data_IF_235808184306
#
_entry.id   IF_235808184306
#
_cell.length_a   1.000
_cell.length_b   1.000
_cell.length_c   1.000
_cell.angle_alpha   90.00
_cell.angle_beta   90.00
_cell.angle_gamma   90.00
#
_symmetry.space_group_name_H-M   'P 1'
#
loop_
_entity.id
_entity.type
_entity.pdbx_description
1 polymer ?
#
# COMPACT_ATOMS: atom_id res chain seq x y z
N UNK A 1 26.49 7.82 -46.20
CA UNK A 1 25.75 7.50 -48.02
C UNK A 1 24.39 7.66 -47.25
N UNK A 2 23.34 8.68 -47.18
CA UNK A 2 23.88 10.02 -47.12
C UNK A 2 22.33 10.89 -46.99
N UNK A 3 22.79 11.99 -46.45
CA UNK A 3 21.86 13.12 -46.50
C UNK A 3 20.14 13.25 -46.21
N UNK A 4 20.25 13.88 -44.93
CA UNK A 4 19.64 15.37 -45.05
C UNK A 4 18.98 16.08 -46.12
N UNK A 5 17.77 16.45 -46.12
CA UNK A 5 17.41 18.06 -46.90
C UNK A 5 15.87 18.27 -46.34
N UNK A 6 15.88 19.46 -45.49
CA UNK A 6 14.34 20.31 -45.27
C UNK A 6 13.87 20.78 -46.53
N UNK A 7 12.50 21.02 -47.18
CA UNK A 7 12.53 21.83 -47.93
C UNK A 7 10.97 22.25 -47.59
N UNK A 8 10.83 23.23 -46.87
CA UNK A 8 9.83 24.25 -47.17
C UNK A 8 8.81 25.06 -48.34
N UNK A 9 7.60 24.96 -48.22
CA UNK A 9 6.60 25.66 -48.96
C UNK A 9 6.05 27.02 -49.01
N UNK A 10 6.21 27.46 -48.70
CA UNK A 10 5.65 29.18 -48.69
C UNK A 10 4.47 29.22 -50.18
N UNK A 11 3.08 29.70 -49.69
CA UNK A 11 2.26 29.79 -50.67
C UNK A 11 1.64 31.06 -50.25
N UNK A 12 2.11 32.30 -50.59
CA UNK A 12 0.54 33.30 -51.07
C UNK A 12 -0.21 33.98 -49.82
N UNK A 13 0.40 34.88 -49.96
CA UNK A 13 -0.55 36.80 -49.55
C UNK A 13 -2.11 36.57 -50.13
N UNK A 14 -3.30 36.96 -49.75
CA UNK A 14 -3.88 37.67 -50.27
C UNK A 14 -4.21 38.88 -49.83
N UNK A 15 -3.84 40.11 -50.35
CA UNK A 15 -4.86 41.33 -49.60
C UNK A 15 -5.90 41.84 -49.86
N UNK A 16 -6.81 41.86 -48.82
CA UNK A 16 -7.83 42.93 -48.85
C UNK A 16 -8.22 43.70 -47.83
N UNK A 17 -8.84 45.11 -47.78
CA UNK A 17 -8.70 46.32 -46.96
C UNK A 17 -9.68 46.97 -47.56
N UNK A 18 -11.06 47.41 -47.17
CA UNK A 18 -10.96 48.45 -46.40
C UNK A 18 -12.49 48.35 -45.98
N UNK A 19 -13.49 49.17 -44.61
CA UNK A 19 -13.03 50.59 -44.68
C UNK A 19 -13.55 50.49 -42.99
N UNK A 20 -13.48 51.86 -42.21
CA UNK A 20 -13.61 51.82 -41.26
C UNK A 20 -14.50 53.04 -41.17
N UNK A 21 -15.46 53.27 -40.97
CA UNK A 21 -16.04 54.01 -40.43
C UNK A 21 -16.74 54.47 -39.18
N UNK A 22 -16.22 55.60 -38.51
CA UNK A 22 -16.40 56.70 -37.74
C UNK A 22 -17.38 57.11 -37.54
N UNK A 23 -18.03 57.00 -36.83
CA UNK A 23 -19.48 58.08 -35.61
C UNK A 23 -19.14 58.63 -34.81
N UNK A 24 -18.87 59.67 -34.33
CA UNK A 24 -19.07 60.55 -33.38
C UNK A 24 -20.16 60.57 -32.03
N UNK A 25 -19.90 60.95 -31.11
CA UNK A 25 -20.72 60.79 -29.61
C UNK A 25 -21.72 62.09 -29.90
N UNK A 26 -22.78 62.25 -29.76
CA UNK A 26 -23.72 63.34 -29.83
C UNK A 26 -23.81 63.26 -28.03
N UNK A 27 -24.50 64.63 -27.72
CA UNK A 27 -24.62 64.71 -26.56
C UNK A 27 -26.42 65.12 -26.54
N UNK A 28 -26.71 65.31 -25.26
CA UNK A 28 -27.66 65.64 -24.22
C UNK A 28 -29.42 65.22 -24.51
N UNK A 29 -30.21 65.46 -23.28
CA UNK A 29 -30.01 65.91 -21.91
C UNK A 29 -30.27 65.07 -20.66
N UNK A 30 -30.26 65.81 -19.55
CA UNK A 30 -31.04 65.32 -18.74
C UNK A 30 -32.07 65.47 -18.15
N UNK A 31 -33.28 64.67 -17.64
CA UNK A 31 -34.19 64.70 -16.82
C UNK A 31 -34.41 64.14 -15.51
N UNK A 32 -34.60 64.74 -14.85
CA UNK A 32 -34.80 64.37 -13.49
C UNK A 32 -35.80 63.15 -12.77
N UNK A 33 -35.10 62.92 -11.55
CA UNK A 33 -35.82 62.65 -10.27
C UNK A 33 -37.18 62.36 -10.44
N UNK A 34 -37.43 60.67 -9.62
CA UNK A 34 -38.14 60.56 -9.09
C UNK A 34 -37.47 59.58 -7.93
N UNK A 35 -37.31 60.13 -6.59
CA UNK A 35 -37.18 59.26 -5.52
C UNK A 35 -38.18 57.79 -5.46
N UNK A 36 -37.58 56.80 -5.36
CA UNK A 36 -38.29 55.68 -4.92
C UNK A 36 -36.67 55.09 -3.24
N UNK A 37 -37.20 54.93 -2.57
CA UNK A 37 -37.09 54.74 -1.08
C UNK A 37 -37.10 53.72 -0.88
N UNK A 38 -35.83 52.80 -0.43
CA UNK A 38 -35.77 52.08 0.25
C UNK A 38 -36.61 50.36 0.48
N UNK A 39 -36.03 49.33 -0.31
CA UNK A 39 -36.34 47.83 -0.17
C UNK A 39 -35.52 47.12 -0.68
N UNK A 40 -34.51 47.20 -0.01
CA UNK A 40 -33.42 45.91 -0.02
C UNK A 40 -34.53 44.56 0.10
N UNK A 41 -34.48 43.30 -0.65
CA UNK A 41 -35.13 42.19 -0.54
C UNK A 41 -34.38 41.12 0.17
N UNK A 42 -34.74 41.33 1.78
CA UNK A 42 -34.21 40.62 2.53
C UNK A 42 -33.07 39.46 2.28
N UNK A 43 -32.07 39.60 2.82
CA UNK A 43 -30.78 38.15 2.97
C UNK A 43 -31.30 37.03 3.19
N UNK A 44 -32.10 36.56 2.18
CA UNK A 44 -32.18 34.68 2.07
C UNK A 44 -30.81 34.38 3.50
N UNK A 45 -31.71 34.22 4.86
CA UNK A 45 -30.63 33.31 5.91
C UNK A 45 -30.93 32.31 5.75
N UNK A 46 -29.59 31.67 5.27
CA UNK A 46 -29.46 29.96 5.62
C UNK A 46 -29.48 30.17 6.58
N UNK A 47 -30.49 29.30 7.10
CA UNK A 47 -29.95 29.04 8.85
C UNK A 47 -28.23 28.30 9.04
N UNK A 48 -27.74 29.44 10.20
CA UNK A 48 -26.50 28.64 10.39
C UNK A 48 -26.97 27.24 10.16
N UNK A 49 -25.84 26.46 10.33
CA UNK A 49 -25.91 25.15 10.38
C UNK A 49 -25.63 24.77 12.00
N UNK A 50 -26.18 24.82 12.38
CA UNK A 50 -25.80 24.44 14.37
C UNK A 50 -24.62 23.89 14.37
N UNK A 51 -23.64 24.50 14.94
CA UNK A 51 -22.26 23.99 15.40
C UNK A 51 -22.71 22.52 16.06
N UNK A 52 -23.09 21.15 15.52
CA UNK A 52 -22.91 20.22 16.11
C UNK A 52 -21.72 19.98 16.86
N UNK A 53 -22.08 20.35 18.25
CA UNK A 53 -21.10 19.42 19.64
C UNK A 53 -21.20 17.80 19.36
N UNK A 54 -19.81 17.75 18.53
CA UNK A 54 -19.39 16.58 18.41
C UNK A 54 -18.14 16.07 19.52
N UNK A 55 -19.02 16.34 20.34
CA UNK A 55 -18.23 15.90 22.05
C UNK A 55 -19.19 15.42 22.87
N UNK A 56 -20.62 14.44 22.64
CA UNK A 56 -21.31 13.47 23.17
C UNK A 56 -19.97 12.40 23.66
N UNK A 57 -19.31 12.40 24.67
CA UNK A 57 -18.71 11.23 25.02
C UNK A 57 -19.76 9.86 25.33
N UNK A 58 -20.05 9.58 24.43
CA UNK A 58 -20.93 8.60 23.68
C UNK A 58 -19.65 7.13 24.43
N UNK A 59 -19.99 6.69 25.02
CA UNK A 59 -19.33 5.21 25.81
C UNK A 59 -19.96 4.16 24.96
N UNK A 60 -19.41 4.27 23.75
CA UNK A 60 -19.09 3.53 22.22
C UNK A 60 -19.24 2.38 22.52
N UNK A 61 -20.10 1.47 22.56
CA UNK A 61 -20.33 0.03 22.44
C UNK A 61 -19.46 -0.67 21.19
N UNK A 62 -18.37 -0.15 20.87
CA UNK A 62 -17.99 -0.52 19.73
C UNK A 62 -17.42 -1.88 20.13
N UNK A 63 -17.72 -3.01 19.06
CA UNK A 63 -17.41 -4.21 18.74
C UNK A 63 -16.61 -4.10 17.77
N UNK A 64 -15.28 -4.83 17.48
CA UNK A 64 -14.58 -5.04 16.18
C UNK A 64 -15.07 -5.78 15.29
N UNK A 65 -14.90 -5.67 13.73
CA UNK A 65 -15.82 -6.65 13.28
C UNK A 65 -14.16 -7.89 13.10
N UNK A 66 -13.42 -7.84 13.42
CA UNK A 66 -12.42 -8.72 13.35
C UNK A 66 -12.80 -9.97 14.10
N UNK A 67 -13.74 -10.58 14.32
CA UNK A 67 -14.39 -11.46 15.40
C UNK A 67 -14.57 -12.96 14.76
N UNK A 68 -14.08 -13.20 13.77
CA UNK A 68 -13.96 -14.53 12.87
C UNK A 68 -12.80 -15.49 13.39
N UNK A 69 -13.02 -16.94 14.11
CA UNK A 69 -11.92 -17.59 14.22
C UNK A 69 -11.28 -18.85 13.28
N UNK A 70 -12.48 -19.25 12.40
CA UNK A 70 -12.17 -19.95 11.25
C UNK A 70 -11.63 -19.06 10.02
N UNK A 71 -10.86 -20.02 9.43
CA UNK A 71 -10.03 -19.89 8.07
C UNK A 71 -11.40 -19.77 6.98
N UNK A 72 -11.29 -18.77 5.85
CA UNK A 72 -12.33 -18.80 5.03
C UNK A 72 -11.68 -18.01 3.52
N UNK A 73 -12.12 -18.21 2.62
CA UNK A 73 -11.52 -17.98 1.00
C UNK A 73 -12.17 -16.99 0.39
N UNK A 74 -13.86 -17.39 1.28
CA UNK A 74 -14.92 -16.51 0.83
C UNK A 74 -14.31 -14.48 0.93
N UNK A 75 -14.50 -13.72 0.47
CA UNK A 75 -14.54 -11.79 1.17
C UNK A 75 -15.59 -12.21 2.27
N UNK A 76 -14.59 -11.35 3.28
CA UNK A 76 -15.55 -10.97 4.41
C UNK A 76 -16.19 -9.51 4.92
N UNK A 77 -17.16 -9.24 5.15
CA UNK A 77 -17.83 -7.56 5.21
C UNK A 77 -16.76 -7.11 6.22
N UNK A 78 -16.17 -6.13 5.87
CA UNK A 78 -15.19 -5.07 6.86
C UNK A 78 -16.33 -3.89 6.90
N UNK A 79 -16.10 -3.66 8.90
CA UNK A 79 -16.17 -2.30 8.77
C UNK A 79 -14.71 -1.20 9.13
N UNK A 80 -15.38 0.28 8.64
CA UNK A 80 -14.10 0.84 8.65
C UNK A 80 -14.40 1.43 10.06
N UNK A 81 -12.92 1.86 10.48
CA UNK A 81 -12.86 2.78 12.04
C UNK A 81 -13.07 4.47 11.55
N UNK A 82 -12.65 4.85 10.68
CA UNK A 82 -12.70 6.33 10.55
C UNK A 82 -12.03 7.12 11.14
N UNK A 83 -10.83 6.62 11.43
CA UNK A 83 -9.53 6.99 12.50
C UNK A 83 -9.71 6.60 13.84
N UNK A 84 -10.91 6.34 14.35
CA UNK A 84 -11.50 6.27 15.59
C UNK A 84 -11.04 5.14 16.70
N UNK A 85 -11.28 5.07 17.73
CA UNK A 85 -11.07 4.06 18.62
C UNK A 85 -11.95 3.40 19.30
N UNK A 86 -11.47 2.23 20.58
CA UNK A 86 -13.31 1.62 21.31
C UNK A 86 -13.55 3.22 21.40
N UNK A 87 -13.14 3.92 22.22
CA UNK A 87 -13.63 5.36 23.22
C UNK A 87 -14.45 5.97 22.10
N UNK A 88 -14.54 5.69 20.65
CA UNK A 88 -15.38 6.15 20.03
C UNK A 88 -14.51 8.16 19.60
N UNK A 89 -13.44 8.18 20.40
CA UNK A 89 -12.70 9.47 20.33
C UNK A 89 -11.86 9.46 18.75
N UNK A 90 -10.95 10.03 18.09
CA UNK A 90 -10.23 10.10 16.79
C UNK A 90 -9.22 10.11 17.54
N UNK A 91 -8.58 9.08 16.87
CA UNK A 91 -7.06 8.66 17.42
C UNK A 91 -5.64 9.02 15.89
N UNK A 92 -6.46 8.78 15.35
CA UNK A 92 -5.83 9.03 13.85
C UNK A 92 -6.43 10.06 12.92
N UNK A 93 -5.97 11.30 12.50
CA UNK A 93 -6.81 12.17 11.57
C UNK A 93 -6.51 11.61 10.30
N UNK A 94 -7.47 12.13 9.43
CA UNK A 94 -7.21 11.55 7.38
C UNK A 94 -7.71 10.91 7.52
N UNK A 95 -8.12 9.89 8.58
CA UNK A 95 -9.10 8.50 7.99
C UNK A 95 -10.97 8.24 7.58
N UNK A 96 -11.13 8.30 6.71
CA UNK A 96 -12.82 8.37 6.68
C UNK A 96 -13.37 8.12 5.58
N UNK A 97 -14.64 7.37 5.18
CA UNK A 97 -15.39 7.49 3.75
C UNK A 97 -14.36 6.38 3.05
N UNK A 98 -14.45 6.26 1.79
CA UNK A 98 -13.94 5.74 0.43
C UNK A 98 -14.74 4.25 0.16
N UNK A 99 -14.98 4.10 -0.58
CA UNK A 99 -15.61 2.84 -1.50
C UNK A 99 -16.18 1.78 -0.30
N UNK A 100 -16.95 1.27 -0.15
CA UNK A 100 -17.20 -0.08 0.56
C UNK A 100 -15.84 -1.15 0.13
N UNK A 101 -15.23 -1.93 1.19
CA UNK A 101 -14.40 -3.17 0.97
C UNK A 101 -14.48 -4.28 1.67
N UNK A 102 -14.89 -5.59 0.95
CA UNK A 102 -14.57 -7.08 1.84
C UNK A 102 -13.19 -7.44 2.03
N UNK A 103 -12.70 -7.71 3.42
CA UNK A 103 -11.84 -8.30 3.60
C UNK A 103 -11.40 -9.74 3.07
N UNK A 104 -10.23 -10.08 2.47
CA UNK A 104 -10.04 -11.26 2.18
C UNK A 104 -8.82 -11.89 3.56
N UNK A 105 -9.03 -12.74 3.66
CA UNK A 105 -8.14 -13.37 5.06
C UNK A 105 -6.85 -14.06 3.94
N UNK A 106 -5.93 -13.65 4.08
CA UNK A 106 -4.82 -14.30 3.89
C UNK A 106 -3.70 -14.69 4.39
N UNK A 107 -3.56 -16.18 4.32
CA UNK A 107 -2.46 -17.02 5.20
C UNK A 107 -0.88 -16.21 4.91
N UNK A 108 -0.15 -15.77 6.12
CA UNK A 108 0.93 -15.46 5.69
C UNK A 108 2.24 -16.35 6.42
N UNK A 109 1.56 -17.32 6.21
CA UNK A 109 2.52 -18.60 7.04
C UNK A 109 2.77 -19.49 5.77
N UNK A 110 3.62 -19.10 5.08
CA UNK A 110 3.42 -20.50 3.76
C UNK A 110 3.48 -21.88 3.66
N UNK A 111 4.66 -22.27 4.79
CA UNK A 111 4.64 -23.52 5.23
C UNK A 111 3.79 -24.09 6.11
N UNK A 112 2.62 -24.55 6.03
CA UNK A 112 1.67 -24.90 6.80
C UNK A 112 1.34 -26.12 6.70
N UNK A 113 2.02 -27.77 6.84
CA UNK A 113 1.38 -28.77 6.71
C UNK A 113 -0.22 -28.71 7.06
N UNK A 114 -0.53 -29.82 6.40
CA UNK A 114 -1.83 -30.05 6.09
C UNK A 114 -2.57 -31.45 7.73
N UNK A 115 -1.67 -32.26 7.86
CA UNK A 115 -1.66 -33.25 8.65
C UNK A 115 -0.49 -32.82 10.05
N UNK A 116 -0.99 -33.42 10.67
CA UNK A 116 -0.25 -33.14 12.13
C UNK A 116 0.63 -34.02 11.82
N UNK A 117 0.88 -35.21 11.12
CA UNK A 117 1.99 -36.17 10.78
C UNK A 117 2.73 -35.49 10.49
N UNK A 118 4.15 -36.13 9.90
CA UNK A 118 5.68 -35.37 9.47
C UNK A 118 5.14 -34.01 8.78
N UNK A 119 6.13 -33.00 8.90
CA UNK A 119 6.15 -31.49 8.03
C UNK A 119 6.70 -32.13 6.62
N UNK A 120 6.10 -32.69 5.62
CA UNK A 120 6.84 -32.93 3.93
C UNK A 120 6.61 -31.99 3.36
N UNK A 121 7.44 -31.68 2.44
CA UNK A 121 7.43 -30.52 1.23
C UNK A 121 6.01 -30.91 0.77
N UNK A 122 5.57 -29.70 0.20
CA UNK A 122 3.96 -30.16 -0.13
C UNK A 122 3.94 -28.85 -1.30
N UNK A 123 3.12 -29.04 -2.52
CA UNK A 123 2.92 -28.53 -3.85
C UNK A 123 1.66 -27.48 -3.83
N UNK A 124 1.69 -26.50 -4.55
CA UNK A 124 0.33 -25.87 -4.60
C UNK A 124 0.18 -25.28 -5.96
N UNK A 125 -0.82 -25.93 -6.46
CA UNK A 125 -1.50 -24.83 -7.85
C UNK A 125 -2.04 -23.43 -7.97
N UNK A 126 -1.63 -22.08 -8.52
CA UNK A 126 -1.98 -21.26 -8.58
C UNK A 126 -3.08 -21.33 -9.11
N UNK A 127 -4.32 -20.71 -8.98
CA UNK A 127 -5.73 -20.91 -9.49
C UNK A 127 -5.75 -19.76 -9.96
N UNK A 128 -5.76 -18.41 -9.69
CA UNK A 128 -5.95 -17.27 -9.55
C UNK A 128 -5.41 -16.00 -9.27
N UNK A 129 -4.67 -14.97 -10.17
CA UNK A 129 -4.51 -13.67 -9.19
C UNK A 129 -4.86 -12.80 -9.70
N UNK A 130 -5.52 -11.97 -8.35
CA UNK A 130 -6.42 -10.86 -8.25
C UNK A 130 -6.29 -9.70 -7.43
N UNK A 131 -6.68 -8.51 -8.05
CA UNK A 131 -6.68 -7.38 -7.07
C UNK A 131 -7.11 -7.64 -5.50
N UNK A 132 -6.81 -6.86 -5.05
CA UNK A 132 -6.99 -6.62 -2.88
C UNK A 132 -7.16 -5.29 -2.95
N UNK A 133 -8.45 -4.80 -2.38
CA UNK A 133 -8.50 -3.46 -2.23
C UNK A 133 -8.08 -2.97 -0.44
N UNK A 134 -7.32 -4.06 0.04
CA UNK A 134 -6.97 -4.12 1.25
C UNK A 134 -5.48 -3.60 1.56
N UNK A 135 -5.13 -4.16 0.70
CA UNK A 135 -3.24 -3.79 0.41
C UNK A 135 -2.99 -3.57 -1.14
N UNK A 136 -1.87 -3.29 -0.87
CA UNK A 136 -0.69 -2.75 -2.63
C UNK A 136 -0.70 -3.86 -3.31
N UNK A 137 -0.10 -4.87 -2.94
CA UNK A 137 0.34 -6.22 -3.65
C UNK A 137 -1.12 -6.79 -4.21
N UNK A 138 -0.87 -7.40 -5.08
CA UNK A 138 -2.29 -8.13 -5.65
C UNK A 138 -1.86 -9.37 -4.40
N UNK A 139 -3.03 -10.64 -4.86
CA UNK A 139 -3.08 -11.69 -4.03
C UNK A 139 -3.17 -12.78 -4.98
N UNK A 140 -3.23 -14.14 -4.20
CA UNK A 140 -2.99 -14.93 -5.41
C UNK A 140 -4.01 -16.02 -4.92
N UNK A 141 -5.11 -17.02 -5.46
CA UNK A 141 -5.18 -18.01 -4.56
C UNK A 141 -4.76 -19.56 -5.42
N UNK A 142 -4.26 -19.93 -4.23
CA UNK A 142 -3.53 -21.19 -4.20
C UNK A 142 -4.60 -22.71 -4.07
N UNK A 143 -4.67 -23.82 -4.61
CA UNK A 143 -5.05 -24.80 -4.23
C UNK A 143 -3.81 -25.91 -3.88
N UNK A 144 -3.77 -26.61 -2.81
CA UNK A 144 -2.94 -27.58 -2.79
C UNK A 144 -3.69 -28.72 -1.59
N UNK A 145 -3.38 -30.27 -2.16
CA UNK A 145 -4.72 -30.90 -1.44
C UNK A 145 -5.99 -31.00 -1.48
N UNK A 146 -6.38 -30.94 -0.71
CA UNK A 146 -8.11 -30.72 -0.26
C UNK A 146 -8.21 -29.13 0.48
N UNK A 147 -7.26 -28.49 0.13
CA UNK A 147 -7.13 -27.09 0.77
C UNK A 147 -7.07 -25.74 -0.06
N UNK A 148 -7.93 -24.72 -0.06
CA UNK A 148 -7.80 -23.43 -0.56
C UNK A 148 -7.55 -22.36 -0.14
N UNK A 149 -6.16 -21.35 -0.21
CA UNK A 149 -5.99 -20.45 0.73
C UNK A 149 -5.45 -19.23 -0.31
N UNK A 150 -5.41 -18.14 0.29
CA UNK A 150 -5.05 -16.34 -0.84
C UNK A 150 -3.45 -16.37 0.38
N UNK A 151 -2.88 -15.80 -0.99
CA UNK A 151 -1.21 -16.01 -0.70
C UNK A 151 -0.88 -14.23 -0.93
N UNK A 152 -0.02 -13.66 -0.65
CA UNK A 152 0.74 -12.57 -1.65
C UNK A 152 1.06 -13.29 -2.75
N UNK A 153 0.65 -12.57 -4.18
CA UNK A 153 1.36 -12.92 -5.36
C UNK A 153 2.74 -12.40 -5.37
N UNK A 154 3.95 -12.98 -6.12
CA UNK A 154 4.51 -12.70 -6.45
C UNK A 154 4.98 -11.48 -8.13
N UNK A 155 5.88 -11.00 -8.10
CA UNK A 155 5.83 -10.11 -9.35
C UNK A 155 5.32 -10.86 -10.84
N UNK A 156 6.27 -12.51 -11.40
CA UNK A 156 5.91 -13.26 -12.20
C UNK A 156 4.93 -14.37 -12.16
N UNK A 157 3.73 -14.39 -11.42
CA UNK A 157 3.04 -15.33 -10.26
C UNK A 157 1.53 -15.34 -11.78
N UNK A 158 1.55 -16.71 -12.32
CA UNK A 158 0.66 -16.49 -13.19
C UNK A 158 -0.59 -17.66 -12.94
N UNK A 159 -1.45 -17.80 -12.88
CA UNK A 159 -2.43 -18.98 -13.17
C UNK A 159 -2.22 -20.38 -13.92
N UNK A 160 -2.60 -21.46 -12.94
CA UNK A 160 -1.56 -22.70 -13.33
C UNK A 160 -0.45 -23.04 -13.22
N UNK A 161 0.44 -22.19 -12.42
CA UNK A 161 1.77 -22.33 -12.00
C UNK A 161 1.73 -23.41 -10.42
N UNK A 162 2.65 -24.30 -10.53
CA UNK A 162 3.33 -25.02 -9.76
C UNK A 162 4.15 -24.12 -8.57
N UNK A 163 3.56 -24.23 -7.50
CA UNK A 163 4.70 -23.61 -6.07
C UNK A 163 5.07 -24.57 -5.16
N UNK A 164 6.07 -24.16 -4.70
CA UNK A 164 6.71 -25.43 -3.71
C UNK A 164 6.77 -24.89 -2.46
N UNK A 165 6.33 -25.36 -1.38
CA UNK A 165 6.39 -25.12 0.09
C UNK A 165 7.63 -26.66 0.63
N UNK A 166 9.18 -25.95 1.09
CA UNK A 166 9.04 -26.65 1.64
C UNK A 166 9.67 -26.16 3.07
N UNK A 167 9.77 -26.99 4.39
CA UNK A 167 11.14 -26.93 5.39
C UNK A 167 11.90 -27.48 5.49
N UNK A 168 12.40 -28.11 4.68
CA UNK A 168 13.94 -28.94 4.55
C UNK A 168 15.43 -28.01 4.29
N UNK A 169 16.53 -28.21 5.26
CA UNK A 169 17.37 -27.33 5.43
C UNK A 169 18.29 -28.37 4.47
N UNK A 170 18.51 -28.37 3.66
CA UNK A 170 19.48 -28.99 2.63
C UNK A 170 20.91 -28.58 3.09
N UNK A 171 22.01 -29.82 3.04
CA UNK A 171 23.77 -29.75 3.17
C UNK A 171 23.57 -28.53 1.65
N UNK A 172 23.33 -28.69 0.50
CA UNK A 172 23.12 -27.65 -0.52
C UNK A 172 22.71 -26.35 -0.74
N UNK A 173 22.76 -25.30 -1.32
CA UNK A 173 21.28 -24.56 -1.12
C UNK A 173 20.62 -25.26 -2.83
N UNK A 174 19.26 -24.65 -2.51
CA UNK A 174 18.74 -24.85 -3.18
C UNK A 174 18.31 -23.73 -4.95
N UNK A 175 18.23 -24.27 -6.01
CA UNK A 175 17.77 -23.41 -6.82
C UNK A 175 16.58 -23.18 -7.07
N UNK A 176 15.89 -22.01 -5.77
CA UNK A 176 14.67 -22.26 -6.08
C UNK A 176 14.07 -20.82 -7.03
N UNK A 177 12.79 -21.44 -7.40
CA UNK A 177 11.58 -20.57 -8.05
C UNK A 177 11.24 -19.52 -7.86
N UNK A 178 10.72 -18.03 -8.63
CA UNK A 178 10.08 -17.40 -7.61
C UNK A 178 8.61 -18.15 -7.51
N UNK A 179 8.01 -17.79 -6.47
CA UNK A 179 7.37 -18.27 -5.46
C UNK A 179 7.23 -19.28 -4.50
N UNK A 180 8.07 -19.81 -4.74
CA UNK A 180 8.64 -20.85 -3.80
C UNK A 180 8.54 -20.20 -2.50
N UNK A 181 8.70 -21.18 -1.39
CA UNK A 181 8.58 -20.99 0.05
C UNK A 181 9.83 -21.72 0.38
N UNK A 182 11.01 -20.96 1.09
CA UNK A 182 11.98 -22.11 1.47
C UNK A 182 12.55 -21.54 3.25
N UNK A 183 13.28 -22.02 3.75
CA UNK A 183 13.79 -21.71 4.90
C UNK A 183 14.97 -20.82 4.64
N UNK A 184 15.27 -19.68 5.16
CA UNK A 184 16.60 -19.14 4.62
C UNK A 184 17.82 -19.51 4.97
N UNK A 185 18.10 -20.81 5.52
CA UNK A 185 18.85 -21.58 5.50
C UNK A 185 19.29 -22.65 3.98
N UNK A 186 18.17 -22.52 3.46
CA UNK A 186 17.90 -23.69 2.22
C UNK A 186 18.66 -22.56 1.20
N UNK A 187 18.81 -21.23 1.03
CA UNK A 187 18.71 -20.08 -0.11
C UNK A 187 19.91 -19.71 -0.52
N UNK A 188 20.46 -19.63 -1.63
CA UNK A 188 22.09 -19.30 -1.85
C UNK A 188 21.86 -17.89 -1.49
N UNK A 189 23.11 -17.16 -1.02
CA UNK A 189 23.66 -15.47 -0.39
C UNK A 189 23.16 -15.16 -1.92
N UNK A 190 22.89 -13.85 -2.11
CA UNK A 190 22.40 -12.76 -2.63
C UNK A 190 20.72 -13.13 -3.46
N UNK A 191 20.04 -13.89 -2.73
CA UNK A 191 18.76 -14.39 -3.29
C UNK A 191 17.79 -12.87 -3.05
N UNK A 192 16.83 -12.95 -4.23
CA UNK A 192 15.63 -11.91 -3.65
C UNK A 192 14.77 -12.56 -2.36
N UNK A 193 14.53 -11.68 -1.74
CA UNK A 193 12.98 -12.43 -0.78
C UNK A 193 11.92 -11.66 -0.58
N UNK A 194 10.82 -12.21 0.44
CA UNK A 194 9.69 -11.48 0.26
C UNK A 194 8.74 -12.57 1.56
N UNK A 195 8.05 -11.43 2.13
CA UNK A 195 7.44 -12.21 3.10
C UNK A 195 7.92 -13.36 4.38
N UNK A 196 9.23 -12.14 4.69
CA UNK A 196 9.80 -12.81 5.90
C UNK A 196 9.55 -12.50 7.16
N UNK A 197 9.43 -13.82 7.84
CA UNK A 197 9.53 -14.13 9.39
C UNK A 197 10.39 -13.76 10.33
N UNK A 198 9.67 -13.64 11.51
CA UNK A 198 10.70 -12.64 12.71
C UNK A 198 11.19 -13.96 13.02
N UNK A 199 10.58 -14.93 13.44
CA UNK A 199 10.91 -16.37 14.61
C UNK A 199 9.78 -17.20 13.37
N UNK A 200 10.75 -18.45 13.42
CA UNK A 200 9.94 -19.36 12.80
C UNK A 200 8.62 -19.95 13.17
N UNK A 201 7.72 -19.90 12.52
CA UNK A 201 6.05 -20.52 12.76
C UNK A 201 5.70 -18.85 13.07
N UNK A 202 6.01 -17.81 13.02
CA UNK A 202 5.03 -16.80 13.64
C UNK A 202 4.67 -16.29 12.18
N UNK A 203 5.02 -16.62 11.15
CA UNK A 203 4.07 -15.97 9.84
C UNK A 203 4.48 -14.57 9.14
N UNK A 204 4.60 -14.36 7.73
CA UNK A 204 5.43 -13.56 7.45
C UNK A 204 4.81 -11.79 7.95
N UNK A 205 5.80 -11.14 8.42
CA UNK A 205 5.58 -9.81 8.92
C UNK A 205 6.20 -8.69 8.51
N UNK A 206 7.39 -8.95 7.64
CA UNK A 206 8.02 -8.34 6.60
C UNK A 206 8.19 -8.44 5.11
N UNK A 207 8.64 -7.25 4.31
CA UNK A 207 8.54 -7.23 2.70
C UNK A 207 7.51 -8.26 2.25
N UNK A 208 6.02 -7.07 2.66
CA UNK A 208 4.64 -7.47 2.00
C UNK A 208 4.06 -6.44 1.06
N UNK A 209 4.63 -5.20 0.76
CA UNK A 209 4.18 -4.73 -0.02
C UNK A 209 4.40 -4.28 -1.34
N UNK A 210 3.46 -4.18 -2.25
CA UNK A 210 4.16 -3.93 -3.75
C UNK A 210 4.81 -3.64 -3.78
N UNK A 211 5.98 -4.72 -4.94
CA UNK A 211 6.84 -4.02 -6.08
C UNK A 211 8.63 -4.54 -4.35
N UNK A 212 8.35 -4.68 -3.31
CA UNK A 212 8.96 -4.77 -1.92
C UNK A 212 10.30 -6.11 -2.46
N UNK A 213 11.63 -6.32 -2.05
CA UNK A 213 12.06 -7.22 -1.96
C UNK A 213 13.32 -6.72 -1.17
N UNK A 214 13.56 -8.01 -0.39
CA UNK A 214 15.14 -7.60 0.36
C UNK A 214 16.30 -8.83 -0.40
N UNK A 215 16.84 -8.80 0.53
CA UNK A 215 18.26 -9.61 -0.21
C UNK A 215 18.81 -10.71 1.34
N UNK A 216 19.24 -11.69 0.96
CA UNK A 216 19.85 -12.72 1.55
C UNK A 216 21.50 -12.56 1.73
N UNK A 217 21.85 -11.70 2.59
CA UNK A 217 23.46 -11.02 2.28
C UNK A 217 24.26 -12.05 2.91
N UNK A 218 24.37 -13.16 4.23
CA UNK A 218 25.55 -14.04 4.68
C UNK A 218 24.79 -14.43 5.67
N UNK A 219 25.12 -15.87 5.87
CA UNK A 219 24.81 -16.87 7.17
C UNK A 219 25.97 -17.13 8.06
N UNK A 220 25.38 -17.00 9.41
CA UNK A 220 26.42 -17.01 10.40
C UNK A 220 26.06 -17.88 11.69
N UNK A 221 26.61 -19.07 12.01
CA UNK A 221 26.38 -19.91 12.88
C UNK A 221 24.90 -19.85 12.99
N UNK A 222 24.23 -20.75 12.26
CA UNK A 222 22.71 -20.99 12.23
C UNK A 222 21.63 -19.78 11.99
N UNK A 223 22.45 -18.42 12.18
CA UNK A 223 21.60 -17.31 11.47
C UNK A 223 21.73 -16.61 10.16
N UNK A 224 20.53 -16.43 9.52
CA UNK A 224 20.85 -15.36 8.47
C UNK A 224 20.33 -14.00 8.40
N UNK A 225 21.07 -13.21 8.05
CA UNK A 225 21.40 -11.72 8.05
C UNK A 225 20.86 -11.45 6.33
N UNK A 226 19.81 -10.57 6.24
CA UNK A 226 18.81 -10.06 5.58
C UNK A 226 19.00 -8.65 5.31
N UNK A 227 18.96 -7.97 4.28
CA UNK A 227 18.55 -6.99 3.70
C UNK A 227 17.22 -6.01 3.72
N UNK A 228 16.59 -5.34 4.19
CA UNK A 228 15.23 -5.33 4.34
C UNK A 228 15.13 -3.92 3.20
N UNK A 229 13.55 -3.74 2.87
CA UNK A 229 13.95 -2.30 1.70
C UNK A 229 14.17 -1.29 2.03
N UNK A 230 14.58 -0.43 3.33
CA UNK A 230 14.94 0.17 3.67
C UNK A 230 16.62 0.81 4.17
N UNK A 231 17.20 -0.24 4.15
CA UNK A 231 18.41 -0.53 3.54
C UNK A 231 18.79 -1.31 5.15
N UNK A 232 18.37 -1.71 5.83
CA UNK A 232 18.30 -1.78 7.27
C UNK A 232 18.60 -3.57 7.27
N UNK A 233 19.76 -3.59 8.12
CA UNK A 233 20.00 -5.26 7.56
C UNK A 233 19.32 -5.81 9.43
N UNK A 234 18.81 -7.09 9.13
CA UNK A 234 18.02 -7.78 10.40
C UNK A 234 18.78 -9.53 10.25
N UNK A 235 19.27 -10.02 11.44
CA UNK A 235 19.33 -11.17 11.73
C UNK A 235 17.96 -11.98 12.33
N UNK A 236 17.60 -12.69 11.58
CA UNK A 236 17.07 -13.73 12.08
C UNK A 236 17.40 -15.35 12.11
N UNK A 237 16.82 -16.55 12.33
CA UNK A 237 17.18 -17.87 12.09
C UNK A 237 17.31 -18.40 11.18
N UNK A 238 18.20 -19.23 10.52
CA UNK A 238 18.14 -20.03 9.23
C UNK A 238 16.80 -20.57 8.94
N UNK A 239 16.01 -21.36 10.23
CA UNK A 239 14.76 -21.90 10.41
C UNK A 239 13.41 -21.64 10.49
N UNK A 240 13.70 -19.86 9.92
CA UNK A 240 12.45 -18.90 9.28
C UNK A 240 12.39 -18.95 8.02
N UNK A 241 11.09 -19.26 7.52
CA UNK A 241 10.58 -19.66 6.07
C UNK A 241 10.31 -17.53 5.45
N UNK A 242 11.26 -17.88 4.34
CA UNK A 242 10.82 -16.73 3.15
C UNK A 242 10.24 -17.25 1.73
N UNK A 243 9.83 -16.05 1.14
CA UNK A 243 9.14 -16.40 0.05
C UNK A 243 10.25 -16.21 -1.13
N UNK A 244 10.54 -16.78 -1.87
CA UNK A 244 11.80 -16.00 -3.20
C UNK A 244 11.32 -15.59 -4.33
N UNK A 245 11.54 -14.03 -4.83
CA UNK A 245 11.19 -13.39 -5.67
C UNK A 245 10.64 -12.16 -5.18
N UNK A 246 9.93 -11.24 -5.89
CA UNK A 246 9.91 -9.81 -5.60
C UNK A 246 7.94 -9.96 -5.30
N UNK A 247 7.85 -8.79 -4.45
CA UNK A 247 6.12 -8.70 -4.77
C UNK A 247 5.49 -8.17 -5.41
N UNK A 248 4.37 -9.03 -6.09
CA UNK A 248 3.30 -8.32 -7.38
C UNK A 248 3.30 -6.86 -7.31
N UNK A 249 2.70 -5.86 -8.75
CA UNK A 249 2.50 -4.71 -8.51
C UNK A 249 3.47 -3.68 -8.17
N UNK A 250 4.88 -3.94 -9.38
CA UNK A 250 5.85 -3.54 -9.23
C UNK A 250 5.72 -1.58 -9.38
N UNK A 251 4.80 -1.76 -10.50
CA UNK A 251 4.49 -0.10 -10.72
C UNK A 251 3.33 0.69 -10.18
N UNK A 252 3.55 -0.29 -8.53
CA UNK A 252 2.52 0.65 -8.22
C UNK A 252 2.83 1.98 -7.51
N UNK A 253 4.14 2.02 -7.06
CA UNK A 253 4.80 3.50 -7.00
C UNK A 253 4.03 4.83 -8.56
N UNK A 254 4.54 4.50 -9.16
CA UNK A 254 4.44 5.26 -10.56
C UNK A 254 2.76 5.57 -11.26
N UNK A 255 2.09 4.81 -9.99
CA UNK A 255 0.28 5.55 -10.12
C UNK A 255 0.34 7.03 -9.79
N UNK A 256 -0.49 7.59 -11.23
CA UNK A 256 -0.53 9.07 -10.69
C UNK A 256 -2.36 9.16 -9.92
N UNK A 257 -2.58 9.67 -8.97
CA UNK A 257 -4.02 9.63 -8.69
C UNK A 257 -4.81 10.94 -9.16
N UNK A 258 -4.63 11.64 -9.98
CA UNK A 258 -5.02 12.73 -10.84
C UNK A 258 -5.73 13.70 -10.17
N UNK A 259 -6.76 13.09 -9.66
CA UNK A 259 -7.91 14.16 -8.86
C UNK A 259 -8.04 13.81 -7.46
N UNK A 260 -8.56 14.84 -6.72
CA UNK A 260 -8.94 14.40 -5.34
C UNK A 260 -9.51 13.74 -5.09
N UNK A 261 -10.78 13.43 -5.64
CA UNK A 261 -11.65 12.76 -5.67
C UNK A 261 -11.19 10.93 -5.54
N UNK A 262 -9.93 10.49 -6.15
CA UNK A 262 -9.83 9.85 -5.80
C UNK A 262 -8.87 9.06 -4.67
N UNK A 263 -8.09 10.11 -3.98
CA UNK A 263 -8.14 10.16 -2.36
C UNK A 263 -9.62 10.36 -1.87
N UNK A 264 -10.24 10.44 -1.96
CA UNK A 264 -11.74 9.89 -1.42
C UNK A 264 -11.84 9.46 -1.69
N UNK A 265 -12.05 7.97 -2.69
CA UNK A 265 -12.69 7.14 -2.55
C UNK A 265 -11.57 5.66 -2.19
N UNK A 266 -10.15 6.19 -2.01
CA UNK A 266 -9.59 5.74 -1.44
C UNK A 266 -9.24 5.91 0.53
N UNK A 267 -10.45 6.61 0.69
CA UNK A 267 -10.66 6.71 1.64
C UNK A 267 -9.75 7.30 3.05
N UNK A 268 -9.03 8.68 2.13
CA UNK A 268 -8.09 9.82 2.87
C UNK A 268 -9.12 10.98 2.59
N UNK A 269 -8.93 11.74 4.01
CA UNK A 269 -9.24 12.73 4.15
C UNK A 269 -8.37 13.98 4.12
N UNK A 270 -8.97 15.08 3.29
CA UNK A 270 -8.11 15.87 3.38
C UNK A 270 -7.37 16.58 4.74
N UNK A 271 -6.25 17.30 5.25
CA UNK A 271 -5.42 17.82 6.08
C UNK A 271 -6.03 18.62 6.46
N UNK A 272 -6.01 19.49 7.71
CA UNK A 272 -5.93 20.37 8.21
C UNK A 272 -5.78 21.78 7.38
N UNK A 273 -6.57 22.52 7.53
CA UNK A 273 -5.98 24.07 7.02
C UNK A 273 -5.60 25.05 7.97
N UNK A 274 -5.41 24.61 9.18
CA UNK A 274 -4.45 24.78 10.24
C UNK A 274 -2.95 25.19 9.67
N UNK A 275 -2.43 26.43 9.98
CA UNK A 275 -1.09 26.56 9.86
C UNK A 275 -0.15 26.76 10.94
N UNK A 276 0.88 25.15 10.62
CA UNK A 276 1.53 24.94 11.79
C UNK A 276 3.11 25.84 11.29
N UNK A 277 3.62 26.42 12.21
CA UNK A 277 5.33 27.05 11.73
C UNK A 277 5.73 25.16 11.95
N UNK A 278 7.24 25.77 11.12
CA UNK A 278 7.88 24.36 10.96
C UNK A 278 8.60 24.82 12.41
N UNK A 279 9.33 23.88 12.88
CA UNK A 279 10.06 23.40 14.07
C UNK A 279 11.61 23.07 13.68
N UNK A 280 12.50 22.78 14.76
CA UNK A 280 14.06 21.94 14.33
C UNK A 280 13.90 21.16 14.02
N UNK A 281 12.71 20.35 13.83
CA UNK A 281 12.48 18.69 13.83
C UNK A 281 12.15 18.67 12.22
N UNK A 282 11.87 19.75 11.30
CA UNK A 282 12.20 20.23 9.85
C UNK A 282 13.42 20.16 9.29
N UNK A 283 13.65 20.24 8.00
CA UNK A 283 14.43 20.50 7.48
C UNK A 283 15.66 18.68 7.15
N UNK A 284 16.60 18.24 6.14
CA UNK A 284 17.13 16.97 5.83
C UNK A 284 17.69 16.91 7.20
N UNK A 285 17.62 15.67 7.53
CA UNK A 285 18.46 14.68 8.58
C UNK A 285 19.08 13.97 8.16
N UNK A 286 20.21 13.97 7.44
CA UNK A 286 21.35 12.81 7.16
C UNK A 286 21.34 11.90 8.48
N UNK A 287 21.53 10.95 9.09
CA UNK A 287 21.65 10.16 9.89
C UNK A 287 22.32 8.87 9.27
N UNK A 288 23.38 8.50 10.44
CA UNK A 288 23.86 7.39 9.52
C UNK A 288 22.80 6.01 9.84
N UNK A 289 23.08 4.62 9.02
CA UNK A 289 21.83 3.79 9.27
C UNK A 289 22.06 3.29 10.65
N UNK A 290 20.92 3.05 11.05
CA UNK A 290 20.63 2.41 12.29
C UNK A 290 21.25 0.79 12.49
N UNK A 291 21.62 0.86 13.78
CA UNK A 291 21.84 -0.60 13.75
C UNK A 291 21.44 -2.03 13.29
N UNK A 292 22.18 -3.25 13.20
CA UNK A 292 21.51 -4.21 12.73
C UNK A 292 20.67 -4.92 13.58
N UNK A 293 19.35 -4.96 13.28
CA UNK A 293 18.30 -5.64 14.53
C UNK A 293 18.24 -7.03 14.73
N UNK A 294 18.61 -7.57 16.07
CA UNK A 294 18.83 -9.16 16.19
C UNK A 294 17.49 -9.61 16.60
N UNK A 295 16.93 -10.36 15.91
CA UNK A 295 15.93 -11.47 17.04
C UNK A 295 16.47 -12.54 17.54
N UNK A 296 17.71 -12.45 17.24
CA UNK A 296 18.35 -14.39 18.17
C UNK A 296 18.99 -13.37 19.60
N UNK A 297 18.05 -14.86 20.51
CA UNK A 297 18.31 -14.50 21.95
C UNK A 297 19.64 -15.48 21.66
N UNK A 298 20.91 -14.79 22.18
CA UNK A 298 21.75 -16.24 22.55
C UNK A 298 21.61 -16.49 23.97
N UNK A 299 22.10 -17.77 24.35
CA UNK A 299 21.87 -18.62 25.17
C UNK A 299 22.92 -17.57 26.59
N UNK A 300 22.76 -17.64 27.75
CA UNK A 300 22.89 -17.07 28.71
C UNK A 300 24.29 -17.79 29.19
N UNK A 301 25.16 -17.14 29.43
CA UNK A 301 26.86 -17.90 29.68
C UNK A 301 26.09 -18.86 30.95
N UNK A 302 25.47 -18.68 31.75
CA UNK A 302 24.75 -19.61 32.66
C UNK A 302 23.91 -20.89 32.14
N UNK A 303 23.85 -21.02 31.05
CA UNK A 303 23.45 -22.40 29.99
C UNK A 303 24.23 -23.30 30.01
N UNK A 304 25.78 -22.62 29.80
CA UNK A 304 26.70 -23.73 29.18
C UNK A 304 27.82 -24.34 30.16
N UNK A 305 27.52 -24.26 31.76
CA UNK A 305 27.96 -24.87 32.38
C UNK A 305 27.55 -26.00 33.22
#
# INVERSE_FOLDING_TARGET
MALYALTSALRSLSLASPAVTARLPTLLPAAQILSNVLQRPAALVLPSRRPVHMSVDLHAKFVSWKSRTKYTVKPVKMRKSGGRDHTGRIRVHGIGGGHKQNYRMIDFLRFRPQKETQPEPFEEKVVTVRYDPCRSADIALVAGGSRKRWIIATENMKAGDTILNSNHIGRMAVAAKEGDAHPLGALPVGTLINNVESEPGRGAQYIRAAGTCGVLLRKVNGTAIIQLPSKRQMQVLETCTATVGRVSNVNHNQRVIGKAGRNRWLGKRPDSGLWHRKGGWAGRKIRPLPPMKSYVKLPSVAAQS
#
